data_IF_425073885356
#
_entry.id   IF_425073885356
#
_cell.length_a   1.000
_cell.length_b   1.000
_cell.length_c   1.000
_cell.angle_alpha   90.00
_cell.angle_beta   90.00
_cell.angle_gamma   90.00
#
_symmetry.space_group_name_H-M   'P 1'
#
loop_
_entity.id
_entity.type
_entity.pdbx_description
1 polymer ?
#
# COMPACT_ATOMS: atom_id res chain seq x y z
N UNK A 1 -5.99 20.22 0.65
CA UNK A 1 -6.05 21.18 -0.30
C UNK A 1 -5.06 20.40 -1.54
N UNK A 2 -5.30 19.52 -2.27
CA UNK A 2 -4.40 19.29 -3.37
C UNK A 2 -4.49 19.89 -4.43
N UNK A 3 -3.17 20.45 -4.71
CA UNK A 3 -2.92 21.37 -5.81
C UNK A 3 -2.87 20.58 -6.86
N UNK A 4 -3.78 21.07 -7.86
CA UNK A 4 -3.98 21.04 -9.14
C UNK A 4 -2.48 20.89 -9.68
N UNK A 5 -1.52 19.88 -9.54
CA UNK A 5 -0.64 19.22 -10.14
C UNK A 5 -1.11 19.49 -12.11
N UNK A 6 0.69 19.50 -12.72
CA UNK A 6 0.11 19.00 -14.28
C UNK A 6 -0.35 17.63 -14.71
N UNK A 7 -1.38 17.07 -13.97
CA UNK A 7 -1.48 15.53 -13.61
C UNK A 7 -1.11 14.42 -13.44
N UNK A 8 0.60 14.95 -12.98
CA UNK A 8 1.54 14.11 -12.95
C UNK A 8 1.93 13.89 -11.53
N UNK A 9 1.57 12.54 -10.81
CA UNK A 9 2.11 12.08 -9.73
C UNK A 9 3.59 12.80 -8.92
N UNK A 10 3.54 13.35 -7.98
CA UNK A 10 4.91 13.67 -6.82
C UNK A 10 5.75 12.41 -7.57
N UNK A 11 7.28 12.49 -7.33
CA UNK A 11 7.71 11.22 -6.64
C UNK A 11 7.60 10.77 -5.82
N UNK A 12 7.30 11.21 -4.37
CA UNK A 12 6.60 10.45 -3.17
C UNK A 12 5.33 9.13 -3.57
N UNK A 13 4.60 10.62 -4.54
CA UNK A 13 2.81 9.36 -4.97
C UNK A 13 3.30 8.70 -5.91
N UNK A 14 4.01 8.43 -6.79
CA UNK A 14 4.82 7.68 -7.86
C UNK A 14 5.30 6.31 -6.93
N UNK A 15 6.30 6.55 -5.66
CA UNK A 15 7.27 5.38 -5.57
C UNK A 15 5.71 4.42 -4.51
N UNK A 16 4.72 5.39 -3.89
CA UNK A 16 3.68 5.14 -2.41
C UNK A 16 2.67 4.18 -3.51
N UNK A 17 2.54 4.37 -4.48
CA UNK A 17 1.61 3.70 -5.53
C UNK A 17 1.91 2.43 -6.31
N UNK A 18 3.63 2.41 -6.82
CA UNK A 18 3.69 1.76 -7.22
C UNK A 18 4.41 0.70 -6.21
N UNK A 19 4.41 0.44 -4.64
CA UNK A 19 4.61 -0.18 -4.17
C UNK A 19 2.92 -0.50 -3.54
N UNK A 20 1.58 -0.05 -3.66
CA UNK A 20 0.45 -0.77 -3.72
C UNK A 20 0.17 -1.77 -4.79
N UNK A 21 0.40 -1.17 -6.03
CA UNK A 21 0.54 -2.23 -7.21
C UNK A 21 1.26 -3.29 -6.89
N UNK A 22 2.58 -3.30 -6.20
CA UNK A 22 3.28 -4.49 -5.82
C UNK A 22 2.67 -5.62 -4.84
N UNK A 23 1.83 -4.82 -4.12
CA UNK A 23 0.75 -5.49 -2.90
C UNK A 23 -0.13 -6.27 -3.52
N UNK A 24 -0.88 -5.39 -4.49
CA UNK A 24 -1.86 -5.71 -5.46
C UNK A 24 -1.94 -7.15 -6.41
N UNK A 25 -0.53 -6.98 -6.94
CA UNK A 25 -0.19 -8.07 -7.87
C UNK A 25 0.26 -9.01 -6.87
N UNK A 26 0.65 -9.44 -5.86
CA UNK A 26 1.25 -10.11 -4.97
C UNK A 26 0.18 -11.15 -4.43
N UNK A 27 -1.39 -10.09 -4.27
CA UNK A 27 -2.46 -10.40 -3.92
C UNK A 27 -3.18 -11.53 -4.85
N UNK A 28 -3.37 -10.98 -6.00
CA UNK A 28 -3.71 -11.46 -7.22
C UNK A 28 -3.40 -12.98 -7.79
N UNK A 29 -2.39 -13.15 -6.88
CA UNK A 29 -1.42 -14.21 -7.36
C UNK A 29 -2.07 -15.62 -6.37
N UNK A 30 -2.48 -15.07 -5.17
CA UNK A 30 -3.54 -16.09 -4.49
C UNK A 30 -4.74 -16.13 -3.98
N UNK A 31 -5.13 -14.65 -4.39
CA UNK A 31 -7.08 -14.62 -4.16
C UNK A 31 -7.53 -13.89 -5.49
N UNK A 32 -8.95 -14.63 -5.81
CA UNK A 32 -9.73 -14.32 -6.54
C UNK A 32 -9.52 -12.66 -7.23
N UNK A 33 -9.86 -12.30 -8.52
CA UNK A 33 -9.52 -11.04 -8.93
C UNK A 33 -10.56 -9.93 -8.10
N UNK A 34 -11.97 -10.20 -8.51
CA UNK A 34 -12.71 -9.80 -7.80
C UNK A 34 -12.67 -9.09 -6.26
N UNK A 35 -12.01 -10.23 -5.68
CA UNK A 35 -11.64 -9.46 -3.89
C UNK A 35 -10.44 -8.55 -4.34
N UNK A 36 -9.22 -9.09 -4.82
CA UNK A 36 -8.21 -8.45 -4.69
C UNK A 36 -8.84 -6.77 -5.15
N UNK A 37 -9.19 -6.53 -6.15
CA UNK A 37 -9.62 -5.49 -6.68
C UNK A 37 -10.73 -4.76 -5.74
N UNK A 38 -11.43 -4.82 -5.08
CA UNK A 38 -12.43 -4.68 -4.36
C UNK A 38 -11.84 -4.19 -2.61
N UNK A 39 -10.72 -5.13 -2.52
CA UNK A 39 -10.19 -4.88 -1.10
C UNK A 39 -8.97 -3.39 -1.32
N UNK A 40 -8.17 -2.89 -2.75
CA UNK A 40 -7.88 -1.69 -2.53
C UNK A 40 -8.51 -0.55 -2.56
N UNK A 41 -8.87 -0.25 -0.99
CA UNK A 41 -9.75 1.06 -1.37
C UNK A 41 -8.72 2.23 -0.77
N UNK A 42 -7.18 1.81 -0.74
CA UNK A 42 -6.64 3.63 -0.72
C UNK A 42 -6.50 4.76 -1.66
N UNK A 43 -7.28 4.48 -2.96
CA UNK A 43 -7.50 5.23 -3.93
C UNK A 43 -9.40 6.19 -3.31
N UNK A 44 -9.57 5.67 -2.89
CA UNK A 44 -11.30 6.07 -1.85
C UNK A 44 -10.84 6.34 -0.78
N UNK A 45 -9.82 7.27 -0.55
CA UNK A 45 -10.07 7.94 0.81
C UNK A 45 -10.30 6.81 1.64
N UNK A 46 -9.68 5.53 1.76
CA UNK A 46 -9.67 4.45 2.64
C UNK A 46 -8.53 4.69 3.55
N UNK A 47 -8.81 4.60 4.77
CA UNK A 47 -8.03 4.91 6.21
C UNK A 47 -6.56 3.71 6.18
N UNK A 48 -6.82 2.66 5.15
CA UNK A 48 -5.68 1.97 4.90
C UNK A 48 -5.92 1.49 3.20
N UNK A 49 -4.46 0.63 2.80
CA UNK A 49 -4.60 0.54 1.32
C UNK A 49 -5.60 -0.37 0.74
N UNK A 50 -5.78 -1.15 1.72
CA UNK A 50 -6.10 -2.67 1.80
C UNK A 50 -7.53 -3.05 2.84
N UNK A 51 -8.45 -3.62 2.61
CA UNK A 51 -8.93 -4.08 3.53
C UNK A 51 -10.08 -4.98 3.02
N UNK A 52 -9.76 -5.97 3.98
CA UNK A 52 -10.51 -7.52 3.71
C UNK A 52 -11.33 -7.21 5.39
N UNK A 53 -12.65 -7.09 5.75
CA UNK A 53 -13.26 -7.47 7.22
C UNK A 53 -12.95 -8.43 7.35
N UNK A 54 -12.67 -8.47 8.44
CA UNK A 54 -12.40 -7.61 9.40
C UNK A 54 -11.32 -6.97 9.86
N UNK A 55 -10.25 -7.28 9.05
CA UNK A 55 -9.11 -6.78 9.06
C UNK A 55 -8.56 -6.04 7.77
N UNK A 56 -7.35 -5.18 7.72
CA UNK A 56 -6.44 -4.53 6.71
C UNK A 56 -5.25 -4.74 6.31
N UNK A 57 -4.47 -4.43 5.27
CA UNK A 57 -3.28 -4.08 5.06
C UNK A 57 -2.80 -2.40 4.74
N UNK A 58 -1.74 -2.04 5.10
CA UNK A 58 -1.17 -0.43 5.32
C UNK A 58 -0.54 -0.19 4.36
N UNK A 59 -0.02 -0.13 3.29
CA UNK A 59 0.91 0.19 2.56
C UNK A 59 2.25 0.88 2.53
N UNK A 60 3.42 0.90 3.00
CA UNK A 60 4.71 1.26 3.24
C UNK A 60 5.72 1.64 1.90
N UNK A 61 6.28 2.24 1.43
CA UNK A 61 6.87 1.96 0.44
C UNK A 61 8.41 2.97 0.43
N UNK A 62 9.64 2.42 0.18
CA UNK A 62 10.99 3.44 0.32
C UNK A 62 11.57 2.44 -0.67
N UNK A 63 12.35 3.90 -1.04
CA UNK A 63 13.32 3.09 -2.33
C UNK A 63 14.60 4.10 -2.10
N UNK A 64 15.10 3.82 -0.74
CA UNK A 64 16.34 4.11 -0.30
C UNK A 64 17.02 3.44 -0.04
N UNK A 65 18.34 3.54 0.13
CA UNK A 65 19.44 2.10 0.59
C UNK A 65 19.66 2.10 1.70
N UNK A 66 19.17 3.24 2.89
CA UNK A 66 19.24 2.98 4.31
C UNK A 66 18.40 2.33 4.77
N UNK A 67 17.67 2.90 6.57
CA UNK A 67 16.61 2.02 7.08
C UNK A 67 15.60 2.45 6.89
N UNK A 68 14.30 1.75 6.54
CA UNK A 68 13.21 1.96 6.15
C UNK A 68 12.42 2.63 7.35
N UNK A 69 12.23 4.00 6.86
CA UNK A 69 11.58 4.96 7.27
C UNK A 69 10.22 5.12 6.97
N UNK A 70 8.61 4.74 7.30
CA UNK A 70 7.81 5.00 7.30
C UNK A 70 6.80 5.99 7.96
N UNK A 71 6.35 6.83 6.95
CA UNK A 71 5.63 8.09 7.46
C UNK A 71 4.13 7.14 7.39
N UNK A 72 4.22 7.82 9.20
CA UNK A 72 2.73 7.44 9.51
C UNK A 72 1.78 9.05 9.56
N UNK A 73 0.69 9.10 8.53
CA UNK A 73 -0.15 10.70 8.35
C UNK A 73 -1.07 10.62 9.00
N UNK A 74 -1.89 10.00 9.99
CA UNK A 74 -2.66 10.26 10.81
C UNK A 74 -1.96 9.40 12.29
N UNK A 75 -3.35 9.50 13.29
CA UNK A 75 -3.53 8.44 14.32
C UNK A 75 -4.39 7.43 14.26
N UNK A 76 -5.32 7.10 13.15
CA UNK A 76 -6.03 6.64 12.95
C UNK A 76 -5.35 5.67 12.01
N UNK A 77 -4.59 5.84 11.58
CA UNK A 77 -3.88 4.72 10.38
C UNK A 77 -3.65 3.56 10.75
N UNK A 78 -2.62 3.24 11.71
CA UNK A 78 -2.43 2.46 12.66
C UNK A 78 -3.09 1.59 14.02
N UNK A 79 -4.42 2.59 14.00
CA UNK A 79 -5.74 2.77 15.28
C UNK A 79 -5.84 0.90 14.86
N UNK A 80 -5.97 0.07 15.35
CA UNK A 80 -6.64 -1.16 15.85
C UNK A 80 -8.05 -1.54 16.55
N UNK A 81 -8.39 -0.62 16.99
CA UNK A 81 -9.60 -0.68 17.57
C UNK A 81 -10.63 -0.67 17.18
N UNK A 82 -10.60 -0.56 15.48
CA UNK A 82 -12.04 -0.81 14.63
C UNK A 82 -11.48 -1.51 13.71
N UNK A 83 -10.39 -1.71 13.50
CA UNK A 83 -10.02 -2.75 12.39
C UNK A 83 -9.14 -3.99 12.93
N UNK A 84 -9.24 -5.00 12.87
CA UNK A 84 -7.93 -6.08 13.51
C UNK A 84 -8.79 -7.72 12.71
N UNK A 85 -7.32 -8.18 12.14
CA UNK A 85 -5.64 -7.76 12.37
C UNK A 85 -5.75 -6.41 11.26
N UNK A 86 -4.48 -5.86 11.63
CA UNK A 86 -3.99 -4.90 10.65
C UNK A 86 -2.79 -5.15 10.44
N UNK A 87 -2.13 -5.22 9.01
CA UNK A 87 -0.49 -5.48 8.94
C UNK A 87 -0.16 -3.91 8.20
N UNK A 88 1.27 -4.18 8.21
CA UNK A 88 1.88 -2.86 7.72
C UNK A 88 2.65 -3.59 6.14
N UNK A 89 2.22 -3.34 5.01
CA UNK A 89 3.37 -3.89 4.03
C UNK A 89 4.32 -2.97 3.82
N UNK A 90 5.44 -3.68 4.11
CA UNK A 90 7.12 -2.67 3.90
C UNK A 90 7.48 -3.17 2.48
N UNK A 91 7.39 -2.45 1.57
CA UNK A 91 7.97 -2.77 0.13
C UNK A 91 8.76 -1.77 0.06
N UNK A 92 10.01 -2.79 0.14
CA UNK A 92 11.66 -2.05 -0.28
C UNK A 92 12.00 -2.25 -1.66
N UNK A 93 12.05 -1.28 -2.61
CA UNK A 93 12.18 -0.77 -4.01
C UNK A 93 14.20 -0.49 -3.74
N UNK A 94 14.52 -0.63 -5.26
CA UNK A 94 15.45 -0.28 -5.80
C UNK A 94 15.57 0.34 -7.10
N UNK A 95 16.00 1.21 -7.51
CA UNK A 95 15.71 2.07 -8.45
C UNK A 95 17.26 1.26 -9.62
N UNK A 96 16.93 0.53 -10.51
CA UNK A 96 17.56 0.33 -11.87
C UNK A 96 17.13 0.30 -13.23
N UNK A 97 17.56 -0.13 -13.90
CA UNK A 97 17.87 -0.23 -15.26
C UNK A 97 16.63 -1.49 -15.57
N UNK A 98 16.77 -2.13 -14.94
CA UNK A 98 16.40 -4.02 -15.27
C UNK A 98 14.97 -3.73 -14.33
N UNK A 99 14.34 -2.39 -13.47
CA UNK A 99 13.12 -2.70 -12.88
C UNK A 99 12.30 -2.21 -13.51
N UNK A 100 10.63 -2.10 -13.39
CA UNK A 100 9.60 -1.81 -13.83
C UNK A 100 9.10 -0.50 -13.84
N UNK A 101 8.80 0.45 -14.74
CA UNK A 101 8.06 1.57 -14.42
C UNK A 101 6.77 1.64 -14.08
N UNK A 102 6.31 2.36 -13.51
CA UNK A 102 4.37 2.60 -13.05
C UNK A 102 3.73 2.07 -14.29
N UNK A 103 4.14 2.46 -15.44
CA UNK A 103 3.05 1.63 -16.33
C UNK A 103 3.69 0.56 -16.52
N UNK A 104 4.54 -0.02 -16.82
CA UNK A 104 4.76 -1.16 -17.06
C UNK A 104 4.30 -2.25 -15.72
N UNK A 105 4.48 -1.65 -14.33
CA UNK A 105 3.01 -2.55 -13.33
C UNK A 105 2.14 -2.48 -13.05
N UNK A 106 1.44 -1.68 -13.87
CA UNK A 106 0.11 -0.93 -14.23
C UNK A 106 -0.89 -2.22 -15.42
N UNK A 107 0.45 -2.23 -16.92
CA UNK A 107 0.22 -2.90 -17.77
C UNK A 107 0.19 -4.70 -17.32
N UNK A 108 1.13 -5.04 -16.15
CA UNK A 108 0.87 -6.48 -15.77
C UNK A 108 0.08 -6.47 -14.88
N UNK A 109 -0.48 -5.71 -14.09
CA UNK A 109 -2.05 -6.25 -12.86
C UNK A 109 -2.94 -5.91 -14.33
N UNK A 110 -3.35 -5.42 -15.59
CA UNK A 110 -4.18 -5.32 -16.62
C UNK A 110 -4.03 -6.67 -17.08
N UNK A 111 -2.78 -7.03 -17.36
CA UNK A 111 -3.11 -8.43 -17.97
C UNK A 111 -3.42 -9.72 -16.99
N UNK A 112 -2.81 -9.08 -15.50
CA UNK A 112 -3.64 -10.50 -14.52
C UNK A 112 -5.11 -9.71 -14.24
N UNK A 113 -5.77 -9.40 -14.60
CA UNK A 113 -7.47 -9.07 -14.50
C UNK A 113 -8.30 -9.15 -15.81
N UNK A 114 -7.44 -9.79 -16.70
CA UNK A 114 -8.39 -9.67 -18.00
C UNK A 114 -8.91 -10.71 -17.74
N UNK A 115 -9.27 -11.57 -17.13
CA UNK A 115 -10.23 -12.99 -16.86
C UNK A 115 -11.68 -12.43 -16.24
N UNK A 116 -11.13 -11.29 -15.63
CA UNK A 116 -12.24 -10.79 -14.83
C UNK A 116 -12.56 -9.55 -15.39
N UNK A 117 -13.43 -9.04 -15.93
CA UNK A 117 -14.14 -7.75 -16.41
C UNK A 117 -14.38 -7.03 -15.75
N UNK A 118 -15.14 -7.39 -14.82
CA UNK A 118 -15.56 -6.17 -13.65
C UNK A 118 -14.55 -6.15 -12.15
N UNK A 119 -13.84 -6.78 -12.17
CA UNK A 119 -12.16 -6.49 -11.37
C UNK A 119 -11.38 -5.84 -12.09
N UNK A 120 -11.02 -5.88 -13.46
CA UNK A 120 -10.80 -4.64 -14.62
C UNK A 120 -11.00 -3.62 -14.42
N UNK A 121 -12.52 -3.49 -14.78
CA UNK A 121 -13.10 -2.01 -14.44
C UNK A 121 -13.39 -1.45 -12.90
N UNK A 122 -13.13 -2.19 -12.07
CA UNK A 122 -12.95 -1.68 -10.58
C UNK A 122 -11.57 -1.49 -10.00
N UNK A 123 -10.43 -1.84 -10.98
CA UNK A 123 -9.35 -1.51 -11.12
C UNK A 123 -8.60 -0.33 -11.77
N UNK A 124 -9.40 -0.26 -12.98
CA UNK A 124 -9.46 1.28 -13.38
C UNK A 124 -10.28 2.37 -12.91
N UNK A 125 -11.13 2.31 -12.28
CA UNK A 125 -11.71 3.57 -11.40
C UNK A 125 -10.74 3.66 -10.64
N UNK A 126 -10.16 2.73 -9.29
CA UNK A 126 -9.30 3.10 -8.40
C UNK A 126 -7.97 3.73 -9.10
N UNK A 127 -7.74 3.13 -9.99
CA UNK A 127 -6.06 3.72 -10.84
C UNK A 127 -6.59 4.82 -10.86
N UNK A 128 -7.38 5.45 -11.37
CA UNK A 128 -7.76 6.78 -11.52
C UNK A 128 -8.12 7.79 -10.85
N UNK A 129 -8.43 7.41 -9.95
CA UNK A 129 -9.00 8.01 -8.07
C UNK A 129 -7.01 8.41 -7.75
N UNK A 130 -6.21 7.11 -8.09
CA UNK A 130 -4.88 7.24 -6.88
C UNK A 130 -3.85 8.72 -7.64
N UNK A 131 -4.78 9.19 -9.05
CA UNK A 131 -3.83 10.17 -9.56
C UNK A 131 -3.25 9.86 -10.73
N UNK A 132 -2.92 8.34 -11.10
CA UNK A 132 -2.63 7.67 -12.49
C UNK A 132 -3.38 8.35 -13.84
N UNK A 133 -2.85 9.13 -14.54
CA UNK A 133 -3.25 9.42 -15.58
C UNK A 133 -2.52 8.46 -16.89
N UNK A 134 -3.46 8.11 -17.57
CA UNK A 134 -2.72 7.40 -18.92
C UNK A 134 -2.15 8.26 -19.58
N UNK A 135 -2.79 9.83 -20.29
CA UNK A 135 -2.19 10.70 -20.74
C UNK A 135 -0.76 10.51 -20.00
N UNK A 136 -0.35 11.06 -18.90
CA UNK A 136 0.37 11.24 -18.35
C UNK A 136 1.80 10.30 -18.36
N UNK A 137 1.43 8.72 -18.35
CA UNK A 137 1.83 7.44 -18.17
C UNK A 137 3.48 7.59 -18.88
N UNK A 138 3.99 8.36 -19.77
CA UNK A 138 5.04 8.74 -20.32
C UNK A 138 6.26 9.21 -19.79
N UNK A 139 5.74 9.78 -18.74
CA UNK A 139 6.49 10.88 -17.72
C UNK A 139 7.21 9.64 -16.88
N UNK A 140 6.17 8.84 -16.28
CA UNK A 140 7.23 7.86 -15.15
C UNK A 140 7.95 7.05 -15.53
N UNK A 141 9.17 7.35 -15.67
CA UNK A 141 10.46 7.22 -16.67
C UNK A 141 11.45 6.53 -15.80
N UNK A 142 10.95 6.42 -14.21
CA UNK A 142 11.57 5.15 -13.08
C UNK A 142 11.49 4.10 -13.16
N UNK A 143 12.50 3.08 -13.12
CA UNK A 143 12.33 2.11 -13.03
C UNK A 143 13.03 1.42 -11.37
N UNK A 144 11.58 0.48 -11.14
CA UNK A 144 11.75 -0.13 -10.02
C UNK A 144 11.80 -1.27 -9.64
N UNK A 145 12.76 -1.94 -8.88
CA UNK A 145 12.91 -3.31 -8.44
C UNK A 145 12.39 -3.84 -7.58
N UNK A 146 11.68 -4.89 -7.03
CA UNK A 146 11.37 -5.32 -5.41
C UNK A 146 12.04 -6.09 -5.12
N UNK A 147 12.91 -5.36 -3.99
CA UNK A 147 14.11 -6.06 -3.05
C UNK A 147 14.01 -6.94 -1.89
N UNK A 148 12.79 -6.51 -1.09
CA UNK A 148 12.03 -6.76 -0.12
C UNK A 148 10.90 -6.60 0.05
N UNK A 149 9.37 -7.77 0.32
CA UNK A 149 8.70 -7.26 0.60
C UNK A 149 8.27 -7.95 1.67
N UNK A 150 8.04 -7.48 3.22
CA UNK A 150 7.23 -8.23 4.40
C UNK A 150 6.02 -7.34 4.72
N UNK A 151 5.61 -8.64 6.30
CA UNK A 151 4.14 -7.63 6.47
C UNK A 151 4.47 -7.56 7.80
N UNK A 152 4.08 -6.64 8.48
CA UNK A 152 4.17 -6.34 10.08
C UNK A 152 3.18 -6.57 10.93
N UNK A 153 2.33 -7.41 11.59
CA UNK A 153 1.23 -7.66 12.19
C UNK A 153 1.41 -5.98 13.10
N UNK A 154 0.17 -5.34 13.28
CA UNK A 154 0.19 -4.40 14.49
C UNK A 154 -0.43 -4.98 15.19
N UNK A 155 0.55 -4.93 17.12
CA UNK A 155 0.40 -5.22 17.64
C UNK A 155 -0.14 -4.26 18.63
N UNK A 156 -0.56 -4.47 20.13
CA UNK A 156 -0.37 -3.56 20.97
C UNK A 156 0.75 -2.84 21.21
N UNK A 157 1.36 -3.33 21.49
CA UNK A 157 3.19 -3.25 21.87
C UNK A 157 3.85 -2.58 20.60
N UNK A 158 3.13 -2.44 19.16
CA UNK A 158 3.94 -2.16 18.41
C UNK A 158 3.96 -0.19 17.94
N UNK A 159 5.04 0.22 18.27
CA UNK A 159 5.29 1.45 18.55
C UNK A 159 4.06 2.43 17.83
N UNK A 160 3.52 3.04 18.08
CA UNK A 160 2.32 3.81 17.43
C UNK A 160 1.97 4.76 17.62
N UNK A 161 1.36 6.05 17.58
CA UNK A 161 0.55 6.73 18.11
C UNK A 161 -1.01 6.79 17.75
N UNK A 162 -2.02 6.39 18.43
CA UNK A 162 -3.44 6.16 18.00
C UNK A 162 -4.38 7.19 19.00
N UNK A 163 -5.77 7.45 18.47
CA UNK A 163 -6.25 8.19 19.21
C UNK A 163 -6.54 7.42 20.86
N UNK A 164 -6.28 6.70 21.38
CA UNK A 164 -6.30 6.04 22.58
C UNK A 164 -5.03 6.14 23.53
N UNK A 165 -4.26 6.83 22.88
CA UNK A 165 -2.76 6.28 23.68
C UNK A 165 -2.03 7.98 23.53
N UNK A 166 -2.62 8.94 22.95
CA UNK A 166 -2.22 10.47 23.07
C UNK A 166 -3.20 10.79 24.02
N UNK A 167 -3.08 12.06 24.55
CA UNK A 167 -3.58 13.46 25.29
C UNK A 167 -5.09 13.54 24.27
N UNK A 168 -5.95 13.83 25.16
CA UNK A 168 -7.27 14.03 24.52
C UNK A 168 -7.33 15.35 23.61
N UNK A 169 -6.55 16.20 23.56
CA UNK A 169 -6.50 17.59 23.05
C UNK A 169 -5.59 17.74 22.17
N UNK A 170 -4.79 16.48 21.57
CA UNK A 170 -4.12 15.56 20.45
C UNK A 170 -4.74 15.82 19.09
N UNK A 171 -5.50 16.47 18.17
CA UNK A 171 -6.43 15.98 17.10
C UNK A 171 -5.85 15.36 16.10
N UNK A 172 -4.37 15.58 15.92
CA UNK A 172 -3.93 15.05 14.50
C UNK A 172 -2.27 14.95 15.26
N UNK A 173 -1.60 14.32 15.06
CA UNK A 173 0.24 13.43 14.64
C UNK A 173 0.27 12.87 12.77
N UNK A 174 1.77 13.55 12.90
CA UNK A 174 2.25 12.70 11.96
C UNK A 174 3.81 12.20 12.63
N UNK A 175 4.41 10.97 12.19
CA UNK A 175 5.30 10.35 12.75
C UNK A 175 6.10 9.84 11.80
N UNK A 176 7.20 9.26 12.03
CA UNK A 176 7.97 8.24 11.26
C UNK A 176 8.12 7.29 12.55
N UNK A 177 8.30 5.76 11.73
CA UNK A 177 8.77 4.67 12.25
C UNK A 177 9.65 4.05 11.37
N UNK A 178 11.03 3.58 11.93
CA UNK A 178 12.08 2.80 11.58
C UNK A 178 11.72 1.21 11.50
N UNK A 179 10.76 0.88 10.58
CA UNK A 179 10.50 -0.47 10.20
C UNK A 179 11.41 -1.60 10.18
N UNK A 180 12.86 -1.68 9.72
CA UNK A 180 14.04 -1.93 10.25
C UNK A 180 14.19 -2.11 11.79
N UNK A 181 13.65 -1.24 12.81
CA UNK A 181 14.46 -1.45 13.94
C UNK A 181 12.75 -2.36 14.87
N UNK A 182 12.20 -2.82 13.83
CA UNK A 182 10.70 -3.64 14.41
C UNK A 182 11.39 -4.93 14.20
N UNK A 183 11.64 -6.12 14.97
CA UNK A 183 12.25 -7.17 14.69
C UNK A 183 11.19 -8.39 14.73
N UNK A 184 10.06 -7.96 15.33
CA UNK A 184 9.46 -9.16 16.07
C UNK A 184 7.82 -8.87 14.68
N UNK A 185 6.69 -9.97 15.04
CA UNK A 185 5.20 -9.88 14.54
C UNK A 185 5.36 -9.77 13.19
N UNK A 186 6.61 -10.01 12.70
CA UNK A 186 7.03 -10.33 10.88
C UNK A 186 6.27 -11.47 10.19
N UNK A 187 5.36 -11.60 9.48
CA UNK A 187 4.56 -12.60 8.47
C UNK A 187 4.55 -12.44 6.94
N UNK A 188 4.91 -13.48 6.53
CA UNK A 188 4.70 -14.30 5.03
C UNK A 188 3.07 -13.81 4.49
N UNK A 189 3.08 -13.45 3.36
CA UNK A 189 1.78 -13.10 2.37
C UNK A 189 1.08 -14.24 3.16
N UNK A 190 0.99 -15.58 2.89
CA UNK A 190 0.44 -16.81 3.13
C UNK A 190 -0.63 -16.58 4.54
N UNK A 191 0.60 -16.50 5.33
CA UNK A 191 0.13 -15.88 6.76
C UNK A 191 -0.55 -14.76 7.43
N UNK A 192 -0.62 -13.75 6.37
CA UNK A 192 -1.58 -12.56 6.54
C UNK A 192 -2.83 -12.96 6.17
N UNK A 193 -3.07 -13.68 4.89
CA UNK A 193 -4.35 -13.88 4.10
C UNK A 193 -4.74 -14.87 4.97
N UNK A 194 -4.56 -16.09 5.49
CA UNK A 194 -5.34 -16.60 6.50
C UNK A 194 -5.86 -16.12 7.79
N UNK A 195 -4.97 -15.08 8.48
CA UNK A 195 -5.27 -13.97 9.11
C UNK A 195 -6.17 -13.36 8.74
N UNK A 196 -6.19 -12.95 7.87
CA UNK A 196 -7.34 -12.05 7.57
C UNK A 196 -8.36 -12.77 7.22
N UNK A 197 -8.39 -14.48 7.09
CA UNK A 197 -9.73 -15.14 6.85
C UNK A 197 -9.93 -14.70 4.93
N UNK A 198 -9.28 -14.64 4.21
CA UNK A 198 -9.29 -14.65 3.18
C UNK A 198 -8.55 -15.76 1.81
N UNK A 199 -8.03 -16.52 2.75
CA UNK A 199 -7.49 -18.01 2.15
C UNK A 199 -7.27 -19.13 2.97
#
# INVERSE_FOLDING_TARGET
MRRAGDGVLSPDEEIGLFGELCVLRALLHHLPCHIVADAWVGPLDGLQDFAFPPGAIEVKTTAAGGPFIARIGSLEQLDTSVIRPLYVAAVRLVQTSAGLTLPDAVADIRCDLEPDTSAATTFEVRLARSGYRKESASRYVRRFAVVGMNYLAVQEDTPRLVPTNVPSEVRSARYELDLDAISKDRADLATVLKTLGVC
#
